data_IF_985230130373
#
_entry.id   IF_985230130373
#
_cell.length_a   1.000
_cell.length_b   1.000
_cell.length_c   1.000
_cell.angle_alpha   90.00
_cell.angle_beta   90.00
_cell.angle_gamma   90.00
#
_symmetry.space_group_name_H-M   'P 1'
#
loop_
_entity.id
_entity.type
_entity.pdbx_description
1 polymer ?
#
# COMPACT_ATOMS: atom_id res chain seq x y z
N UNK A 1 -15.35 -41.27 21.26
CA UNK A 1 -15.44 -40.65 22.61
C UNK A 1 -16.25 -39.51 22.08
N UNK A 2 -16.59 -38.82 23.10
CA UNK A 2 -17.46 -37.24 22.90
C UNK A 2 -17.17 -36.72 23.85
N UNK A 3 -17.20 -34.86 23.38
CA UNK A 3 -16.47 -34.24 24.48
C UNK A 3 -18.31 -33.48 24.54
N UNK A 4 -18.85 -33.12 25.81
CA UNK A 4 -19.93 -32.47 25.75
C UNK A 4 -20.39 -30.93 25.56
N UNK A 5 -19.51 -30.31 24.58
CA UNK A 5 -19.49 -29.14 24.21
C UNK A 5 -19.09 -28.27 25.07
N UNK A 6 -19.30 -26.59 24.93
CA UNK A 6 -18.62 -25.82 25.81
C UNK A 6 -20.16 -25.47 26.91
N UNK A 7 -21.50 -26.64 26.59
CA UNK A 7 -22.52 -26.63 27.98
C UNK A 7 -21.79 -27.59 28.99
N UNK A 8 -21.10 -28.43 28.40
CA UNK A 8 -20.87 -29.31 29.50
C UNK A 8 -21.63 -30.67 29.80
N UNK A 9 -23.10 -30.44 29.04
CA UNK A 9 -24.25 -31.34 29.28
C UNK A 9 -24.06 -32.33 28.06
N UNK A 10 -24.11 -33.63 28.50
CA UNK A 10 -24.39 -34.17 27.73
C UNK A 10 -25.48 -35.24 27.14
N UNK A 11 -25.93 -35.07 25.33
CA UNK A 11 -26.72 -34.69 24.78
C UNK A 11 -27.36 -34.13 24.01
N UNK A 12 -26.76 -32.57 24.04
CA UNK A 12 -27.26 -31.65 23.56
C UNK A 12 -26.49 -31.52 22.45
N UNK A 13 -26.88 -30.36 21.37
CA UNK A 13 -26.64 -30.32 19.78
C UNK A 13 -25.18 -29.84 20.02
N UNK A 14 -24.21 -29.29 21.04
CA UNK A 14 -22.86 -29.18 21.09
C UNK A 14 -22.14 -30.31 21.22
N UNK A 15 -22.68 -31.29 21.44
CA UNK A 15 -21.89 -32.65 21.85
C UNK A 15 -20.66 -32.99 20.47
N UNK A 16 -19.55 -33.36 20.43
CA UNK A 16 -18.78 -33.16 19.26
C UNK A 16 -18.31 -34.47 19.16
N UNK A 17 -18.29 -35.36 18.27
CA UNK A 17 -17.53 -36.71 18.56
C UNK A 17 -15.78 -36.31 18.37
N UNK A 18 -15.20 -37.10 19.70
CA UNK A 18 -13.63 -36.87 19.53
C UNK A 18 -12.77 -37.99 18.71
N UNK A 19 -11.84 -37.14 17.75
CA UNK A 19 -11.07 -37.83 16.64
C UNK A 19 -9.84 -37.70 17.02
N UNK A 20 -9.18 -38.87 17.73
CA UNK A 20 -7.92 -39.51 17.44
C UNK A 20 -6.71 -38.63 16.37
N UNK A 21 -5.52 -37.83 16.81
CA UNK A 21 -4.64 -37.60 16.53
C UNK A 21 -3.69 -37.88 15.47
N UNK A 22 -2.59 -37.36 15.32
CA UNK A 22 -1.36 -37.89 14.42
C UNK A 22 -0.91 -39.18 15.09
N UNK A 23 -1.06 -39.05 16.51
CA UNK A 23 -0.54 -40.37 17.48
C UNK A 23 -1.81 -42.05 17.29
N UNK A 24 -2.59 -41.55 16.95
CA UNK A 24 -3.72 -42.19 16.81
C UNK A 24 -4.51 -43.31 17.83
N UNK A 25 -4.04 -42.63 18.97
CA UNK A 25 -5.00 -43.10 20.05
C UNK A 25 -6.03 -41.74 20.49
N UNK A 26 -6.70 -42.40 21.99
CA UNK A 26 -7.49 -41.47 22.19
C UNK A 26 -7.21 -41.02 23.60
N UNK A 27 -7.52 -39.99 24.42
CA UNK A 27 -7.13 -39.14 25.53
C UNK A 27 -5.66 -38.37 25.82
N UNK A 28 -5.13 -38.48 24.62
CA UNK A 28 -3.85 -37.53 23.91
C UNK A 28 -4.22 -35.92 23.50
N UNK A 29 -2.93 -35.66 23.88
CA UNK A 29 -3.23 -33.82 23.61
C UNK A 29 -3.63 -33.39 22.12
N UNK A 30 -2.87 -34.16 21.23
CA UNK A 30 -3.40 -34.35 19.62
C UNK A 30 -5.00 -34.84 19.70
N UNK A 31 -5.89 -35.08 20.18
CA UNK A 31 -7.37 -35.23 20.19
C UNK A 31 -7.62 -34.34 19.90
N UNK A 32 -8.85 -34.29 18.55
CA UNK A 32 -9.43 -32.69 18.14
C UNK A 32 -10.74 -32.99 17.91
N UNK A 33 -11.56 -32.02 17.89
CA UNK A 33 -12.84 -32.00 17.44
C UNK A 33 -13.07 -30.43 17.08
N UNK A 34 -13.96 -30.89 15.89
CA UNK A 34 -14.39 -29.50 15.24
C UNK A 34 -14.85 -28.14 15.83
N UNK A 35 -14.04 -27.12 15.60
CA UNK A 35 -14.03 -26.40 16.34
C UNK A 35 -15.20 -24.91 16.13
N UNK A 36 -17.02 -25.28 16.04
CA UNK A 36 -17.98 -25.02 16.18
C UNK A 36 -18.13 -24.18 14.56
N UNK A 37 -19.25 -23.56 14.68
CA UNK A 37 -19.73 -22.64 12.79
C UNK A 37 -19.03 -21.01 13.03
N UNK A 38 -18.34 -20.59 14.02
CA UNK A 38 -18.01 -19.22 14.55
C UNK A 38 -16.46 -18.51 14.22
N UNK A 39 -15.79 -19.87 13.94
CA UNK A 39 -14.35 -20.31 13.57
C UNK A 39 -13.85 -20.93 12.73
N UNK A 40 -14.50 -20.79 11.14
CA UNK A 40 -14.24 -22.14 10.42
C UNK A 40 -12.77 -22.35 10.25
N UNK A 41 -12.79 -23.62 9.47
CA UNK A 41 -11.21 -23.86 9.23
C UNK A 41 -10.65 -24.44 10.65
N UNK A 42 -11.12 -24.24 11.77
CA UNK A 42 -9.92 -24.56 13.12
C UNK A 42 -10.80 -25.98 13.50
N UNK A 43 -9.65 -26.86 14.60
CA UNK A 43 -10.81 -27.77 15.17
C UNK A 43 -9.60 -27.24 16.57
N UNK A 44 -10.62 -27.89 17.45
CA UNK A 44 -10.08 -27.46 18.84
C UNK A 44 -9.43 -28.99 19.70
N UNK A 45 -8.26 -28.49 20.38
CA UNK A 45 -7.75 -29.55 20.86
C UNK A 45 -7.46 -29.70 22.58
N UNK A 46 -7.31 -30.54 23.06
CA UNK A 46 -7.46 -30.38 24.58
C UNK A 46 -6.41 -30.21 25.48
N UNK A 47 -5.06 -30.07 24.66
CA UNK A 47 -3.68 -29.41 24.65
C UNK A 47 -2.97 -30.33 25.60
N UNK A 48 -1.89 -29.77 26.62
CA UNK A 48 -0.67 -31.17 27.06
C UNK A 48 -1.51 -32.00 28.15
N UNK A 49 -3.24 -31.40 28.51
CA UNK A 49 -3.37 -32.62 29.57
C UNK A 49 -4.22 -33.46 29.26
N UNK A 50 -4.63 -33.87 28.18
CA UNK A 50 -5.80 -34.54 26.70
C UNK A 50 -7.33 -34.58 27.63
N UNK A 51 -7.49 -33.49 28.35
CA UNK A 51 -8.83 -33.35 28.67
C UNK A 51 -10.04 -31.87 28.06
N UNK A 52 -10.68 -32.14 27.04
CA UNK A 52 -11.42 -31.13 26.85
C UNK A 52 -11.99 -29.96 27.88
N UNK A 53 -12.33 -28.78 27.31
CA UNK A 53 -13.11 -27.79 28.41
C UNK A 53 -12.14 -27.12 29.45
N UNK A 54 -10.82 -27.64 29.20
CA UNK A 54 -9.65 -26.93 30.19
C UNK A 54 -9.20 -25.74 29.89
N UNK A 55 -8.11 -24.97 30.45
CA UNK A 55 -7.60 -23.49 30.36
C UNK A 55 -6.68 -24.04 29.19
N UNK A 56 -5.86 -25.18 28.49
CA UNK A 56 -5.23 -25.56 28.02
C UNK A 56 -5.64 -25.93 26.43
N UNK A 57 -6.68 -25.82 26.68
CA UNK A 57 -7.76 -26.46 25.30
C UNK A 57 -6.87 -25.61 24.30
N UNK A 58 -6.53 -25.71 22.83
CA UNK A 58 -5.79 -25.36 21.69
C UNK A 58 -6.48 -24.91 20.50
N UNK A 59 -6.42 -23.82 19.75
CA UNK A 59 -7.34 -23.95 18.67
C UNK A 59 -6.49 -24.02 17.69
N UNK A 60 -6.52 -24.80 16.45
CA UNK A 60 -5.56 -24.71 15.70
C UNK A 60 -6.20 -24.71 14.37
N UNK A 61 -5.82 -23.77 13.41
CA UNK A 61 -5.88 -23.78 11.86
C UNK A 61 -5.93 -25.19 11.06
N UNK A 62 -6.94 -25.86 9.95
CA UNK A 62 -6.62 -26.98 9.39
C UNK A 62 -6.06 -26.93 8.45
N UNK A 63 -4.88 -25.88 8.75
CA UNK A 63 -4.09 -26.02 7.64
C UNK A 63 -4.28 -25.78 6.05
N UNK A 64 -3.73 -25.90 4.99
CA UNK A 64 -3.82 -25.65 3.67
C UNK A 64 -4.96 -26.57 2.82
N UNK A 65 -4.64 -27.71 3.64
CA UNK A 65 -5.42 -29.29 3.30
C UNK A 65 -6.83 -28.84 3.52
N UNK A 66 -7.16 -28.41 4.45
CA UNK A 66 -8.57 -28.20 5.15
C UNK A 66 -8.86 -29.31 5.89
N UNK A 67 -8.21 -29.95 6.25
CA UNK A 67 -8.38 -31.28 6.83
C UNK A 67 -7.75 -31.62 8.57
N UNK A 68 -8.30 -31.14 9.71
CA UNK A 68 -8.56 -31.18 11.00
C UNK A 68 -7.22 -32.60 11.24
N UNK A 69 -6.44 -32.74 12.30
CA UNK A 69 -5.59 -33.26 12.84
C UNK A 69 -4.57 -34.11 11.78
N UNK A 70 -3.77 -33.15 11.00
CA UNK A 70 -3.00 -33.44 9.88
C UNK A 70 -1.93 -32.79 10.64
N UNK A 71 -0.80 -33.07 9.70
CA UNK A 71 0.85 -32.57 10.09
C UNK A 71 0.82 -30.69 9.40
N UNK A 72 0.04 -30.15 8.70
CA UNK A 72 0.11 -28.79 8.19
C UNK A 72 -0.89 -28.35 9.27
N UNK A 73 -1.59 -28.83 10.78
CA UNK A 73 -2.62 -27.88 11.15
C UNK A 73 -1.50 -27.37 12.18
N UNK A 74 -1.90 -25.67 11.72
CA UNK A 74 -0.93 -24.67 12.56
C UNK A 74 -2.01 -23.84 13.98
N UNK A 75 -0.78 -24.02 15.11
CA UNK A 75 -1.36 -23.41 16.13
C UNK A 75 -2.07 -22.28 16.17
N UNK A 76 -3.11 -21.56 15.71
CA UNK A 76 -3.45 -20.29 16.07
C UNK A 76 -3.21 -19.65 17.46
N UNK A 77 -2.48 -18.24 17.49
CA UNK A 77 -2.67 -17.38 18.71
C UNK A 77 -3.41 -16.47 18.42
N UNK A 78 -3.81 -16.11 19.31
CA UNK A 78 -4.30 -14.44 19.87
C UNK A 78 -3.78 -13.12 19.84
N UNK A 79 -3.92 -12.37 19.14
CA UNK A 79 -3.07 -11.04 18.62
C UNK A 79 -2.98 -10.21 19.42
N UNK A 80 -3.22 -8.49 19.40
CA UNK A 80 -2.76 -7.97 20.47
C UNK A 80 -3.78 -7.31 21.82
N UNK A 81 -5.17 -7.92 21.14
CA UNK A 81 -5.90 -7.87 22.14
C UNK A 81 -6.22 -8.81 23.08
N UNK A 82 -5.67 -10.22 23.00
CA UNK A 82 -5.38 -11.38 24.06
C UNK A 82 -6.68 -12.14 23.84
N UNK A 83 -7.43 -12.04 22.78
CA UNK A 83 -8.84 -13.07 22.35
C UNK A 83 -8.37 -13.95 21.00
N UNK A 84 -9.33 -14.91 20.81
CA UNK A 84 -9.04 -15.86 19.41
C UNK A 84 -10.79 -15.39 19.31
N UNK A 85 -10.66 -15.99 17.39
CA UNK A 85 -12.02 -15.35 16.88
C UNK A 85 -11.90 -13.83 17.04
N UNK A 86 -11.08 -13.32 17.09
CA UNK A 86 -10.76 -12.16 16.42
C UNK A 86 -9.68 -11.53 15.02
N UNK A 87 -9.84 -10.21 14.23
CA UNK A 87 -9.38 -10.40 12.89
C UNK A 87 -7.69 -10.09 13.46
N UNK A 88 -7.30 -10.02 14.34
CA UNK A 88 -5.78 -9.70 14.89
C UNK A 88 -5.11 -11.37 15.38
N UNK A 89 -5.92 -12.03 14.92
CA UNK A 89 -4.96 -13.68 15.26
C UNK A 89 -4.49 -14.08 14.42
N UNK A 90 -3.62 -15.36 14.46
CA UNK A 90 -2.11 -14.92 14.02
C UNK A 90 -1.94 -16.58 14.10
N UNK A 91 -1.09 -17.49 12.65
CA UNK A 91 -0.29 -18.15 12.98
C UNK A 91 0.88 -18.33 12.13
N UNK A 92 1.88 -19.18 12.28
CA UNK A 92 3.35 -18.98 11.92
C UNK A 92 2.98 -19.81 10.38
N UNK A 93 3.82 -18.84 10.24
CA UNK A 93 3.67 -19.30 8.19
C UNK A 93 5.31 -19.51 7.90
N UNK A 94 6.01 -19.61 8.68
CA UNK A 94 7.71 -20.09 8.41
C UNK A 94 7.76 -20.98 7.35
N UNK A 95 7.17 -21.79 7.60
CA UNK A 95 7.48 -23.00 6.70
C UNK A 95 6.81 -22.49 4.57
N UNK A 96 6.05 -21.71 4.78
CA UNK A 96 6.11 -21.12 3.36
C UNK A 96 6.94 -20.04 3.07
N UNK A 97 6.90 -18.61 4.36
CA UNK A 97 7.60 -17.87 3.77
C UNK A 97 8.47 -17.31 5.01
N UNK A 98 9.67 -17.56 5.20
CA UNK A 98 10.55 -17.42 6.56
C UNK A 98 10.11 -15.56 7.47
N UNK A 99 10.06 -15.53 8.61
CA UNK A 99 9.87 -13.95 9.24
C UNK A 99 8.72 -14.02 9.23
N UNK A 100 7.25 -15.09 8.99
CA UNK A 100 6.08 -14.14 8.57
C UNK A 100 5.07 -15.17 9.69
N UNK A 101 3.84 -14.27 9.88
CA UNK A 101 2.73 -14.26 9.86
C UNK A 101 1.25 -14.79 8.98
N UNK A 102 0.81 -15.56 9.37
CA UNK A 102 -0.51 -14.96 8.41
C UNK A 102 -1.44 -14.92 9.30
N UNK A 103 -2.43 -14.28 8.84
CA UNK A 103 -3.43 -13.65 9.78
C UNK A 103 -4.99 -13.96 9.05
N UNK A 104 -6.13 -13.81 9.51
CA UNK A 104 -7.53 -14.05 8.62
C UNK A 104 -7.74 -12.42 8.37
N UNK A 105 -8.21 -12.67 7.21
CA UNK A 105 -8.51 -11.30 6.16
C UNK A 105 -9.53 -10.43 7.03
N UNK A 106 -10.61 -9.80 6.66
CA UNK A 106 -11.49 -8.92 6.99
C UNK A 106 -12.34 -9.75 7.01
N UNK A 107 -12.62 -10.81 6.46
CA UNK A 107 -13.97 -11.77 6.74
C UNK A 107 -13.84 -12.98 8.22
N UNK A 108 -12.61 -12.58 8.41
CA UNK A 108 -12.06 -13.63 9.93
C UNK A 108 -11.97 -15.06 9.74
N UNK A 109 -11.36 -15.22 8.57
CA UNK A 109 -11.48 -16.99 8.40
C UNK A 109 -10.09 -17.00 7.62
N UNK A 110 -9.40 -18.24 8.26
CA UNK A 110 -8.11 -18.49 8.02
C UNK A 110 -8.34 -19.34 6.50
N UNK A 111 -7.56 -19.32 5.45
CA UNK A 111 -7.61 -20.36 4.02
C UNK A 111 -8.35 -19.48 3.31
N UNK A 112 -8.64 -18.06 3.53
CA UNK A 112 -9.27 -17.74 2.15
C UNK A 112 -8.45 -16.61 1.63
N UNK A 113 -8.95 -15.58 0.44
CA UNK A 113 -8.25 -15.14 -0.57
C UNK A 113 -8.30 -13.52 -0.21
N UNK A 114 -8.58 -13.19 0.99
CA UNK A 114 -7.95 -12.21 1.85
C UNK A 114 -7.53 -12.36 2.90
N UNK A 115 -6.72 -13.15 3.04
CA UNK A 115 -5.17 -13.50 4.19
C UNK A 115 -4.63 -12.44 3.92
N UNK A 116 -4.34 -12.33 4.55
CA UNK A 116 -2.61 -10.98 5.12
C UNK A 116 -1.74 -11.90 5.56
N UNK A 117 -0.65 -11.95 4.96
CA UNK A 117 0.83 -12.12 5.54
C UNK A 117 1.42 -10.52 6.10
N UNK A 118 2.30 -10.97 7.16
CA UNK A 118 2.36 -10.21 7.90
C UNK A 118 4.15 -10.63 8.30
N UNK A 119 5.56 -9.95 7.54
CA UNK A 119 6.66 -9.81 7.94
C UNK A 119 6.63 -9.53 10.19
N UNK A 120 7.07 -10.61 10.74
CA UNK A 120 7.34 -10.52 11.96
C UNK A 120 8.50 -9.40 12.64
N UNK A 121 8.41 -8.19 12.06
CA UNK A 121 9.30 -7.05 12.39
C UNK A 121 10.86 -7.13 12.72
N UNK A 122 11.82 -6.24 13.21
CA UNK A 122 12.61 -6.53 13.53
C UNK A 122 12.60 -7.40 15.02
N UNK A 123 11.65 -7.55 15.81
CA UNK A 123 11.61 -8.16 16.87
C UNK A 123 11.78 -9.24 16.85
N UNK A 124 11.31 -9.90 15.58
CA UNK A 124 10.75 -11.27 15.11
C UNK A 124 9.74 -11.90 16.26
N UNK A 125 9.21 -11.27 16.50
CA UNK A 125 7.90 -11.85 17.49
C UNK A 125 6.51 -11.72 16.85
N UNK A 126 5.86 -12.68 16.15
CA UNK A 126 4.72 -12.78 15.51
C UNK A 126 3.49 -12.34 16.64
N UNK A 127 2.87 -11.13 15.90
CA UNK A 127 1.61 -10.77 16.63
C UNK A 127 1.78 -9.47 17.73
N UNK A 128 2.78 -8.73 17.30
CA UNK A 128 3.30 -7.70 17.91
C UNK A 128 2.85 -6.24 16.98
N UNK A 129 3.60 -5.10 17.54
CA UNK A 129 3.13 -3.91 16.88
C UNK A 129 3.92 -3.65 15.78
N UNK A 130 5.16 -4.06 15.57
CA UNK A 130 5.94 -3.66 15.00
C UNK A 130 6.02 -4.72 13.42
N UNK A 131 5.15 -5.44 13.72
CA UNK A 131 4.70 -6.35 12.40
C UNK A 131 4.17 -5.28 11.14
N UNK A 132 4.63 -6.13 9.93
CA UNK A 132 4.52 -5.09 8.80
C UNK A 132 3.71 -6.51 7.69
N UNK A 133 2.20 -5.57 7.48
CA UNK A 133 1.56 -6.54 6.44
C UNK A 133 2.20 -6.64 4.82
N UNK A 134 2.77 -7.50 4.76
CA UNK A 134 3.05 -7.83 3.45
C UNK A 134 2.29 -7.13 1.80
N UNK A 135 2.82 -6.92 0.71
CA UNK A 135 1.87 -6.75 -0.30
C UNK A 135 2.89 -7.68 -1.13
N UNK A 136 2.04 -8.62 -2.12
CA UNK A 136 2.87 -9.82 -3.10
C UNK A 136 3.22 -9.16 -4.35
N UNK A 137 3.71 -7.53 -4.02
CA UNK A 137 3.49 -6.86 -5.57
C UNK A 137 2.88 -6.94 -6.80
N UNK A 138 3.34 -7.03 -7.77
CA UNK A 138 2.52 -6.89 -9.11
C UNK A 138 2.70 -8.45 -10.00
N UNK A 139 3.24 -9.50 -9.16
CA UNK A 139 3.02 -10.61 -9.34
C UNK A 139 2.38 -11.53 -9.05
N UNK A 140 2.00 -11.09 -7.99
CA UNK A 140 0.36 -11.97 -6.79
C UNK A 140 1.18 -12.86 -6.34
N UNK A 141 2.65 -13.04 -5.79
CA UNK A 141 3.05 -14.36 -5.21
C UNK A 141 3.88 -13.82 -4.02
N UNK A 142 3.59 -14.26 -2.61
CA UNK A 142 4.47 -14.14 -1.81
C UNK A 142 5.63 -15.08 -1.78
N UNK A 143 6.98 -14.67 -1.09
CA UNK A 143 8.19 -15.12 -1.15
C UNK A 143 9.38 -14.69 -2.13
N UNK A 144 8.79 -13.12 -2.71
CA UNK A 144 9.12 -12.74 -4.50
C UNK A 144 10.12 -11.72 -3.90
N UNK A 145 10.96 -10.93 -4.90
CA UNK A 145 11.75 -10.03 -4.88
C UNK A 145 10.75 -8.95 -4.93
N UNK A 146 9.57 -8.61 -5.26
CA UNK A 146 8.51 -7.90 -5.00
C UNK A 146 7.68 -7.53 -4.13
N UNK A 147 8.14 -8.57 -3.54
CA UNK A 147 7.07 -8.37 -2.11
C UNK A 147 7.50 -7.25 -1.57
N UNK A 148 6.76 -6.08 -0.71
CA UNK A 148 6.69 -5.12 -0.67
C UNK A 148 6.01 -4.84 0.73
N UNK A 149 6.39 -4.25 1.83
CA UNK A 149 5.96 -3.17 3.18
C UNK A 149 5.86 -1.61 2.43
N UNK A 150 4.75 -1.24 3.67
CA UNK A 150 4.93 0.03 3.66
C UNK A 150 6.07 0.47 4.45
N UNK A 151 6.68 1.67 4.82
CA UNK A 151 8.17 2.09 5.30
C UNK A 151 7.66 3.33 5.91
N UNK A 152 6.21 3.94 5.92
CA UNK A 152 6.16 5.17 6.28
C UNK A 152 6.41 5.51 8.25
N UNK A 153 6.70 5.00 8.70
CA UNK A 153 6.69 4.52 10.04
C UNK A 153 8.57 5.57 10.39
N UNK A 154 9.10 5.01 9.42
CA UNK A 154 10.74 5.57 9.22
C UNK A 154 11.00 7.26 8.40
N UNK A 155 10.17 6.91 7.10
CA UNK A 155 10.29 7.46 6.01
C UNK A 155 8.99 7.63 4.87
N UNK A 156 8.45 8.89 4.67
CA UNK A 156 7.24 8.39 3.94
C UNK A 156 7.37 8.44 2.98
N UNK A 157 6.59 8.15 1.86
CA UNK A 157 6.73 7.61 0.34
C UNK A 157 7.39 6.77 0.03
N UNK A 158 7.85 5.88 1.12
CA UNK A 158 8.71 4.96 0.51
C UNK A 158 8.15 3.13 0.80
N UNK A 159 8.81 2.38 0.79
CA UNK A 159 8.26 1.28 0.71
C UNK A 159 9.77 -0.07 1.09
N UNK A 160 9.91 -0.84 1.65
CA UNK A 160 11.36 -2.02 1.88
C UNK A 160 10.71 -3.56 0.62
N UNK A 161 11.64 -3.87 0.12
CA UNK A 161 11.58 -4.70 -0.03
C UNK A 161 12.61 -5.56 -0.17
N UNK A 162 12.40 -7.24 -0.11
CA UNK A 162 12.93 -8.21 0.64
C UNK A 162 14.95 -8.24 -0.45
N UNK A 163 14.42 -7.66 -1.50
CA UNK A 163 15.78 -7.94 -2.32
C UNK A 163 15.73 -9.58 -2.86
N UNK A 164 16.97 -9.70 -3.06
CA UNK A 164 17.04 -10.77 -4.19
C UNK A 164 16.93 -11.94 -3.73
N UNK A 165 17.06 -12.73 -2.54
CA UNK A 165 16.87 -13.56 -1.26
C UNK A 165 15.21 -13.47 -1.00
N UNK A 166 14.54 -12.86 -1.34
CA UNK A 166 13.08 -12.87 -0.95
C UNK A 166 12.46 -12.72 0.47
N UNK A 167 13.40 -12.89 1.15
CA UNK A 167 13.56 -12.74 2.67
C UNK A 167 13.32 -11.20 3.37
N UNK A 168 12.64 -10.56 4.22
CA UNK A 168 12.62 -9.51 5.26
C UNK A 168 13.70 -9.65 5.97
N UNK A 169 14.20 -8.37 6.39
CA UNK A 169 15.40 -8.59 7.64
C UNK A 169 16.63 -8.71 6.93
N UNK A 170 16.32 -9.28 6.44
CA UNK A 170 18.04 -9.81 5.36
C UNK A 170 19.24 -8.27 4.84
N UNK A 171 20.54 -8.48 4.64
CA UNK A 171 21.38 -7.66 4.26
C UNK A 171 20.93 -7.24 3.07
N UNK A 172 20.66 -8.14 2.00
CA UNK A 172 19.72 -7.24 0.72
C UNK A 172 18.64 -6.36 0.45
N UNK A 173 17.94 -6.51 1.95
CA UNK A 173 17.09 -5.50 1.91
C UNK A 173 17.10 -4.31 1.15
N UNK A 174 15.89 -4.15 0.32
CA UNK A 174 16.16 -2.55 -0.37
C UNK A 174 14.89 -2.00 -0.23
N UNK A 175 15.07 -0.40 -0.08
CA UNK A 175 14.71 0.76 0.08
C UNK A 175 14.16 0.98 -1.10
N UNK A 176 13.08 1.89 -1.96
CA UNK A 176 12.31 2.23 -2.91
C UNK A 176 11.67 3.17 -2.09
N UNK A 177 11.40 4.15 -3.48
CA UNK A 177 10.34 5.20 -3.57
C UNK A 177 8.85 4.56 -4.22
N UNK A 178 8.07 5.11 -3.97
CA UNK A 178 6.42 4.91 -4.00
C UNK A 178 6.57 5.99 -5.07
N UNK A 179 5.98 5.23 -6.15
CA UNK A 179 5.86 6.25 -7.98
C UNK A 179 4.69 6.98 -7.97
N UNK A 180 4.56 7.49 -8.64
CA UNK A 180 3.47 8.53 -8.78
C UNK A 180 2.09 8.50 -8.31
N UNK A 181 1.62 7.18 -8.63
CA UNK A 181 0.72 6.78 -7.60
C UNK A 181 0.74 6.36 -6.01
N UNK A 182 1.78 6.90 -6.00
CA UNK A 182 1.93 6.81 -4.03
C UNK A 182 1.71 5.99 -3.34
N UNK A 183 1.04 4.75 -3.94
CA UNK A 183 0.66 3.48 -3.25
C UNK A 183 2.22 2.32 -3.61
N UNK A 184 2.53 2.01 -2.52
CA UNK A 184 3.69 1.03 -2.68
C UNK A 184 3.55 -0.98 -3.23
N UNK A 185 4.69 -1.32 -3.94
CA UNK A 185 4.40 -2.54 -4.58
C UNK A 185 3.49 -2.21 -5.80
N UNK A 186 4.13 -0.86 -6.45
CA UNK A 186 3.38 -0.99 -7.75
C UNK A 186 4.61 -1.17 -8.94
N UNK A 187 4.25 -1.27 -10.04
CA UNK A 187 4.89 -1.05 -10.76
C UNK A 187 5.99 0.58 -11.22
N UNK A 188 5.21 1.36 -10.93
CA UNK A 188 6.08 2.79 -10.62
C UNK A 188 7.03 2.71 -9.77
N UNK A 189 7.23 2.01 -9.27
CA UNK A 189 8.04 2.39 -7.95
C UNK A 189 9.37 2.51 -8.13
N UNK A 190 10.10 2.80 -7.47
CA UNK A 190 11.50 3.24 -8.11
C UNK A 190 12.86 2.94 -7.02
N UNK A 191 13.55 1.70 -7.15
CA UNK A 191 14.73 1.52 -6.68
C UNK A 191 15.32 2.95 -6.19
N UNK A 192 15.18 3.12 -4.48
CA UNK A 192 16.54 4.19 -3.55
C UNK A 192 17.47 3.30 -4.08
N UNK A 193 18.91 3.69 -4.50
CA UNK A 193 20.31 3.82 -4.37
C UNK A 193 21.10 5.12 -3.74
N UNK A 194 21.69 4.63 -2.56
CA UNK A 194 22.65 5.68 -2.03
C UNK A 194 23.64 6.10 -2.79
N UNK A 195 23.55 7.44 -2.86
CA UNK A 195 24.96 7.73 -4.23
C UNK A 195 26.11 8.11 -2.97
N UNK A 196 26.74 7.16 -2.90
CA UNK A 196 28.18 6.73 -2.12
C UNK A 196 28.77 8.50 -2.63
N UNK A 197 28.83 9.42 -1.78
CA UNK A 197 29.47 10.56 -2.49
C UNK A 197 30.86 10.49 -2.44
N UNK A 198 31.43 9.90 -3.69
CA UNK A 198 32.89 10.23 -4.03
C UNK A 198 33.32 11.10 -4.45
N UNK A 199 33.52 12.32 -4.13
CA UNK A 199 34.79 12.95 -4.40
C UNK A 199 34.17 14.63 -5.03
N UNK A 200 34.07 15.72 -4.45
CA UNK A 200 34.32 17.05 -5.27
C UNK A 200 33.75 18.25 -4.18
N UNK A 201 35.07 19.00 -3.46
CA UNK A 201 34.75 20.11 -2.96
C UNK A 201 34.30 20.63 -1.92
N UNK A 202 34.92 20.97 -0.71
CA UNK A 202 34.73 21.56 1.01
C UNK A 202 34.01 22.84 0.16
N UNK A 203 33.52 23.68 1.50
CA UNK A 203 33.17 24.85 1.92
C UNK A 203 31.73 25.06 3.02
N UNK A 204 32.14 24.79 4.30
CA UNK A 204 31.34 25.92 5.32
C UNK A 204 30.02 25.69 6.11
N UNK A 205 29.73 25.43 6.36
CA UNK A 205 28.37 25.19 7.10
C UNK A 205 27.27 24.50 8.31
N UNK A 206 28.28 24.64 9.59
CA UNK A 206 27.34 24.20 10.90
C UNK A 206 25.84 24.29 10.95
N UNK A 207 25.07 23.17 10.44
CA UNK A 207 23.66 23.04 10.81
C UNK A 207 23.62 21.26 11.32
N UNK A 208 23.50 20.65 12.97
CA UNK A 208 22.60 20.24 13.19
C UNK A 208 21.76 19.01 12.51
N UNK A 209 22.69 17.76 12.55
CA UNK A 209 22.17 16.38 13.26
C UNK A 209 20.80 15.60 12.22
N UNK A 210 20.83 15.12 11.69
CA UNK A 210 20.08 13.85 11.19
C UNK A 210 18.71 14.59 10.10
N UNK A 211 19.02 14.18 8.86
CA UNK A 211 18.47 14.07 7.54
C UNK A 211 18.82 13.61 6.76
N UNK A 212 18.95 12.47 6.45
CA UNK A 212 19.83 11.80 5.34
C UNK A 212 19.15 12.38 4.05
N UNK A 213 20.54 12.42 3.25
CA UNK A 213 19.73 13.18 1.70
C UNK A 213 20.01 11.84 0.73
N UNK A 214 18.95 11.49 0.53
CA UNK A 214 18.70 10.20 0.00
C UNK A 214 18.34 10.90 -1.55
N UNK A 215 18.67 11.02 -2.83
CA UNK A 215 18.19 11.34 -4.59
C UNK A 215 18.21 9.96 -5.15
N UNK A 216 17.36 10.13 -5.92
CA UNK A 216 17.15 8.88 -6.77
C UNK A 216 17.84 8.29 -7.81
N UNK A 217 17.73 7.31 -8.33
CA UNK A 217 18.84 6.80 -9.62
C UNK A 217 17.46 7.30 -10.67
N UNK A 218 17.94 8.14 -11.37
CA UNK A 218 17.14 8.15 -13.05
C UNK A 218 18.47 7.11 -13.56
N UNK A 219 18.71 5.91 -13.76
CA UNK A 219 19.39 5.63 -14.97
C UNK A 219 18.63 5.02 -15.75
N UNK A 220 17.68 5.27 -16.40
CA UNK A 220 17.55 5.04 -17.67
C UNK A 220 17.82 6.16 -18.83
N UNK A 221 18.24 7.54 -18.18
CA UNK A 221 18.45 8.22 -19.09
C UNK A 221 20.03 8.72 -19.35
N UNK A 222 21.07 8.24 -18.61
CA UNK A 222 22.39 8.14 -18.38
C UNK A 222 23.01 7.76 -19.61
N UNK A 223 22.20 6.59 -20.35
CA UNK A 223 22.74 6.06 -21.27
C UNK A 223 22.83 6.74 -22.43
N UNK A 224 21.56 7.63 -22.64
CA UNK A 224 21.24 8.33 -23.49
C UNK A 224 21.87 9.70 -24.03
N UNK A 225 22.38 10.02 -22.21
CA UNK A 225 22.76 11.79 -22.33
C UNK A 225 24.64 11.45 -22.69
N UNK A 226 24.89 10.10 -22.46
CA UNK A 226 26.81 10.17 -23.05
C UNK A 226 26.70 10.88 -24.87
N UNK A 227 25.85 10.46 -25.00
CA UNK A 227 25.25 11.09 -27.10
C UNK A 227 24.80 12.61 -27.44
N UNK A 228 24.61 13.53 -26.24
CA UNK A 228 23.95 14.69 -26.21
C UNK A 228 24.89 16.05 -26.16
N UNK A 229 25.06 17.26 -26.78
CA UNK A 229 26.24 18.13 -26.77
C UNK A 229 25.91 18.89 -25.16
N UNK A 230 26.86 19.50 -25.02
CA UNK A 230 26.89 20.54 -23.53
C UNK A 230 25.30 21.49 -23.57
N UNK A 231 25.02 21.90 -24.14
CA UNK A 231 24.17 23.07 -24.26
C UNK A 231 22.62 22.61 -23.79
N UNK A 232 22.49 21.72 -23.28
CA UNK A 232 21.13 20.61 -22.71
C UNK A 232 20.81 20.76 -21.31
N UNK A 233 22.19 20.38 -20.75
CA UNK A 233 22.06 19.75 -19.21
C UNK A 233 21.59 20.57 -18.45
N UNK A 234 21.83 21.49 -18.42
CA UNK A 234 20.88 22.70 -17.91
C UNK A 234 18.99 22.99 -17.70
N UNK A 235 18.55 22.29 -18.58
CA UNK A 235 17.23 21.52 -18.94
C UNK A 235 16.27 21.07 -17.69
N UNK A 236 17.06 20.20 -16.98
CA UNK A 236 16.38 18.85 -16.81
C UNK A 236 16.81 19.04 -15.10
N UNK A 237 17.86 20.00 -14.64
CA UNK A 237 17.57 19.93 -12.68
C UNK A 237 16.65 21.56 -12.51
N UNK A 238 16.08 21.88 -13.89
CA UNK A 238 14.99 23.17 -13.95
C UNK A 238 13.84 22.11 -14.01
N UNK A 239 13.45 21.16 -13.89
CA UNK A 239 12.18 20.42 -13.95
C UNK A 239 12.11 19.91 -13.20
N UNK A 240 12.82 19.09 -12.25
CA UNK A 240 12.94 18.40 -10.73
C UNK A 240 12.49 20.13 -9.80
N UNK A 241 13.11 21.12 -9.62
CA UNK A 241 13.02 21.88 -9.30
C UNK A 241 11.86 22.86 -9.32
N UNK A 242 11.46 22.67 -10.45
CA UNK A 242 9.93 23.27 -10.64
C UNK A 242 9.02 22.49 -10.28
N UNK A 243 9.28 21.32 -10.57
CA UNK A 243 7.78 20.65 -10.00
C UNK A 243 8.16 20.23 -8.27
N UNK A 244 8.85 20.43 -7.13
CA UNK A 244 8.86 20.49 -5.94
C UNK A 244 8.69 21.66 -5.64
N UNK A 245 8.98 22.92 -6.51
CA UNK A 245 7.97 24.11 -5.88
C UNK A 245 6.70 24.62 -6.38
N UNK A 246 5.99 23.85 -7.19
CA UNK A 246 4.95 23.67 -7.64
C UNK A 246 3.76 22.95 -6.78
N UNK A 247 4.29 22.05 -6.40
CA UNK A 247 3.79 21.32 -5.02
C UNK A 247 3.86 21.91 -3.82
N UNK A 248 4.71 22.30 -3.59
CA UNK A 248 5.25 24.22 -2.31
C UNK A 248 4.18 25.01 -3.12
N UNK A 249 3.85 25.33 -3.29
CA UNK A 249 3.17 26.61 -4.16
C UNK A 249 1.56 26.29 -3.80
N UNK A 250 1.47 25.24 -4.22
CA UNK A 250 0.08 24.66 -4.68
C UNK A 250 -0.44 24.24 -2.65
N UNK A 251 0.03 24.29 -1.54
CA UNK A 251 0.09 24.61 -0.20
C UNK A 251 -0.21 26.23 0.35
N UNK A 252 0.35 26.65 -0.08
CA UNK A 252 0.42 28.22 -0.09
C UNK A 252 -0.62 29.31 -0.61
N UNK A 253 -1.18 28.68 -2.04
CA UNK A 253 -2.40 28.85 -2.37
C UNK A 253 -3.78 29.55 -1.69
N UNK A 254 -3.99 29.42 -0.20
CA UNK A 254 -4.65 29.69 0.97
C UNK A 254 -4.41 31.28 1.54
N UNK A 255 -3.40 32.18 0.83
CA UNK A 255 -3.56 33.74 1.64
C UNK A 255 -3.46 34.63 0.42
N UNK A 256 -4.17 35.45 0.11
CA UNK A 256 -3.67 36.39 -1.31
C UNK A 256 -2.70 37.77 -0.53
N UNK A 257 -2.16 37.94 -1.09
CA UNK A 257 -1.12 39.13 -0.77
C UNK A 257 -0.57 40.06 -2.41
N UNK A 258 -0.80 40.57 -2.76
CA UNK A 258 -0.92 41.71 -4.02
C UNK A 258 0.89 42.29 -3.97
N UNK A 259 1.56 42.43 -4.95
CA UNK A 259 2.56 43.29 -4.77
C UNK A 259 2.92 43.39 -6.27
N UNK A 260 2.99 44.27 -6.56
CA UNK A 260 3.40 45.17 -8.27
C UNK A 260 4.63 45.64 -8.52
N UNK A 261 5.07 45.69 -10.27
CA UNK A 261 6.18 46.52 -10.71
C UNK A 261 7.27 45.94 -10.34
N UNK A 262 8.23 45.87 -11.87
CA UNK A 262 8.35 46.93 -13.23
C UNK A 262 8.92 46.43 -14.35
N UNK A 263 8.17 46.30 -15.46
CA UNK A 263 9.37 46.66 -16.59
C UNK A 263 9.98 46.73 -17.17
N UNK A 264 10.43 45.59 -18.57
CA UNK A 264 10.88 46.47 -19.38
C UNK A 264 10.59 46.19 -20.77
N UNK A 265 10.04 47.26 -21.88
CA UNK A 265 9.47 47.48 -23.00
C UNK A 265 10.71 47.22 -23.93
N UNK A 266 9.35 46.66 -24.82
CA UNK A 266 9.41 47.20 -26.55
C UNK A 266 8.08 47.47 -27.53
N UNK A 267 7.65 48.43 -27.63
CA UNK A 267 7.22 49.00 -28.81
C UNK A 267 6.62 47.71 -30.42
N UNK A 268 5.22 47.68 -30.93
CA UNK A 268 4.33 48.95 -31.45
C UNK A 268 2.97 48.14 -32.48
N UNK A 269 2.11 47.88 -32.11
CA UNK A 269 1.12 48.17 -33.20
C UNK A 269 -0.11 48.13 -33.14
N UNK A 270 -0.61 49.26 -32.90
CA UNK A 270 -2.19 49.73 -33.21
C UNK A 270 -3.15 48.58 -33.32
N UNK A 271 -4.27 49.17 -32.43
CA UNK A 271 -5.40 49.08 -32.85
C UNK A 271 -6.48 49.40 -31.62
N UNK A 272 -7.18 50.73 -31.91
CA UNK A 272 -8.22 51.40 -30.82
C UNK A 272 -9.50 50.45 -30.55
N UNK A 273 -9.87 50.82 -28.95
CA UNK A 273 -11.35 51.11 -28.93
C UNK A 273 -12.18 50.55 -29.27
N UNK A 274 -13.18 49.75 -28.48
CA UNK A 274 -14.60 50.63 -27.79
C UNK A 274 -15.01 49.77 -26.90
N UNK A 275 -15.83 50.87 -26.25
CA UNK A 275 -16.89 51.03 -25.17
C UNK A 275 -17.08 49.26 -24.59
N UNK A 276 -17.81 48.17 -23.65
CA UNK A 276 -18.54 49.25 -22.05
C UNK A 276 -20.06 48.99 -22.67
N UNK A 277 -20.90 48.40 -21.57
CA UNK A 277 -22.17 48.61 -20.96
C UNK A 277 -22.30 47.68 -19.92
N UNK A 278 -22.48 47.43 -19.17
CA UNK A 278 -23.22 47.58 -17.82
C UNK A 278 -24.75 47.09 -17.87
N UNK A 279 -24.94 46.47 -16.66
CA UNK A 279 -26.19 46.22 -16.12
C UNK A 279 -26.49 45.77 -14.52
N UNK A 280 -26.59 46.95 -13.41
CA UNK A 280 -27.22 46.02 -12.57
C UNK A 280 -28.91 45.69 -12.58
N UNK A 281 -28.87 45.19 -11.83
CA UNK A 281 -30.88 45.56 -10.80
C UNK A 281 -31.28 44.05 -10.65
N UNK A 282 -31.78 43.70 -9.49
CA UNK A 282 -32.47 44.42 -8.27
C UNK A 282 -33.32 43.75 -7.39
N UNK A 283 -33.08 43.03 -6.28
CA UNK A 283 -33.57 43.24 -5.33
C UNK A 283 -34.85 42.18 -5.23
N UNK A 284 -35.86 41.16 -4.15
CA UNK A 284 -36.53 40.88 -3.52
C UNK A 284 -36.46 39.86 -2.48
N UNK A 285 -36.44 40.28 -1.28
CA UNK A 285 -36.45 39.32 0.01
C UNK A 285 -38.02 38.61 0.26
N UNK A 286 -38.43 37.64 0.42
CA UNK A 286 -39.47 36.79 1.39
C UNK A 286 -39.37 35.18 1.25
N UNK A 287 -39.32 35.24 2.69
CA UNK A 287 -40.02 33.71 3.92
C UNK A 287 -40.22 32.40 3.36
N UNK A 288 -39.78 31.87 3.94
CA UNK A 288 -40.70 30.77 5.20
C UNK A 288 -40.21 28.91 4.01
N UNK A 289 -39.99 28.02 5.45
CA UNK A 289 -40.27 26.80 5.84
C UNK A 289 -39.65 25.82 5.10
N UNK A 290 -39.10 24.83 5.19
CA UNK A 290 -38.64 23.71 5.57
C UNK A 290 -39.56 22.01 5.14
N UNK A 291 -38.68 21.48 4.71
CA UNK A 291 -38.73 19.85 4.46
C UNK A 291 -38.94 19.54 2.61
N UNK A 292 -38.31 18.30 2.40
CA UNK A 292 -38.28 17.36 1.42
C UNK A 292 -37.51 17.68 0.15
N UNK A 293 -36.11 17.00 0.40
CA UNK A 293 -35.18 16.06 -0.71
C UNK A 293 -35.73 16.13 -2.09
N UNK A 294 -34.59 16.84 -2.86
CA UNK A 294 -34.34 16.68 -4.17
C UNK A 294 -33.30 16.05 -4.70
N UNK A 295 -32.75 16.00 -5.75
CA UNK A 295 -31.82 15.31 -6.36
C UNK A 295 -30.66 16.31 -6.30
N UNK A 296 -29.39 16.18 -6.12
CA UNK A 296 -28.22 16.55 -6.18
C UNK A 296 -27.65 16.31 -7.82
N UNK A 297 -27.84 16.90 -8.51
CA UNK A 297 -27.16 16.55 -9.64
C UNK A 297 -25.76 16.86 -9.72
N UNK A 298 -24.71 16.05 -9.90
CA UNK A 298 -23.09 16.06 -9.45
C UNK A 298 -23.01 17.35 -10.95
N UNK A 299 -22.38 18.60 -10.69
CA UNK A 299 -21.62 18.96 -11.59
C UNK A 299 -20.10 18.81 -11.21
N UNK A 300 -19.91 18.11 -11.64
CA UNK A 300 -18.35 17.15 -11.74
C UNK A 300 -18.04 16.64 -12.67
N UNK A 301 -19.10 16.51 -14.11
CA UNK A 301 -18.58 15.95 -15.36
C UNK A 301 -17.93 16.53 -16.41
N UNK A 302 -18.13 18.14 -16.29
CA UNK A 302 -17.49 18.90 -17.59
C UNK A 302 -15.97 19.24 -17.44
N UNK A 303 -15.52 19.09 -16.26
CA UNK A 303 -14.36 19.60 -16.21
C UNK A 303 -13.13 18.31 -16.42
N UNK A 304 -13.79 17.21 -16.39
CA UNK A 304 -13.04 15.76 -16.38
C UNK A 304 -13.27 15.90 -18.39
N UNK A 305 -14.51 15.95 -18.58
CA UNK A 305 -14.30 15.96 -20.05
C UNK A 305 -13.21 17.05 -20.83
N UNK A 306 -13.02 18.22 -20.91
CA UNK A 306 -12.02 18.75 -21.37
C UNK A 306 -10.87 18.38 -21.37
N UNK A 307 -10.36 17.94 -19.93
CA UNK A 307 -9.08 16.84 -20.00
C UNK A 307 -8.71 16.05 -20.94
N UNK A 308 -9.65 14.99 -20.78
CA UNK A 308 -9.53 14.06 -21.81
C UNK A 308 -9.51 13.98 -23.01
N UNK A 309 -10.61 15.67 -23.70
CA UNK A 309 -10.14 15.74 -24.98
C UNK A 309 -8.97 16.37 -25.37
N UNK A 310 -8.45 17.03 -24.65
CA UNK A 310 -7.15 17.55 -24.48
C UNK A 310 -6.14 16.65 -24.94
N UNK A 311 -5.93 15.88 -24.00
CA UNK A 311 -5.57 14.32 -23.94
C UNK A 311 -5.31 13.73 -25.27
N UNK A 312 -6.81 13.75 -25.65
CA UNK A 312 -6.95 12.70 -27.50
C UNK A 312 -6.18 13.49 -28.37
N UNK A 313 -6.71 14.57 -28.27
CA UNK A 313 -6.14 15.90 -29.37
C UNK A 313 -4.31 15.77 -29.07
N UNK A 314 -3.94 15.79 -28.23
CA UNK A 314 -2.15 15.74 -28.20
C UNK A 314 -1.97 14.40 -28.65
N UNK A 315 -2.50 13.12 -28.49
CA UNK A 315 -2.32 11.75 -28.96
C UNK A 315 -2.30 12.14 -30.72
N UNK A 316 -3.47 12.85 -30.79
CA UNK A 316 -4.11 12.48 -32.24
C UNK A 316 -2.93 14.03 -32.99
N UNK A 317 -2.21 14.49 -32.71
CA UNK A 317 -1.44 15.27 -33.32
C UNK A 317 0.11 14.66 -33.10
N UNK A 318 0.50 14.21 -31.65
CA UNK A 318 1.58 13.66 -31.87
C UNK A 318 1.51 12.15 -33.13
N UNK A 319 0.52 10.75 -33.49
CA UNK A 319 0.56 9.98 -34.28
C UNK A 319 0.47 11.08 -36.05
N UNK A 320 -0.34 12.06 -36.01
CA UNK A 320 0.21 12.60 -37.08
C UNK A 320 1.67 13.21 -37.73
N UNK A 321 2.57 13.99 -36.35
CA UNK A 321 3.50 14.59 -36.81
C UNK A 321 4.36 13.35 -36.94
N UNK A 322 4.34 12.32 -36.19
CA UNK A 322 5.06 11.02 -36.58
C UNK A 322 4.81 10.55 -37.93
N UNK A 323 3.56 10.15 -38.68
CA UNK A 323 3.35 10.04 -40.05
C UNK A 323 3.84 10.82 -41.06
N UNK A 324 4.16 12.34 -40.52
CA UNK A 324 4.60 13.05 -41.50
C UNK A 324 5.83 13.49 -41.85
N UNK A 325 6.70 13.17 -40.38
CA UNK A 325 7.82 12.79 -40.08
C UNK A 325 8.77 11.50 -40.92
N UNK A 326 7.64 10.57 -40.82
CA UNK A 326 7.84 9.42 -41.39
C UNK A 326 8.04 9.36 -43.07
N UNK A 327 6.49 10.08 -43.54
CA UNK A 327 6.63 10.59 -44.87
C UNK A 327 7.91 11.18 -45.37
N UNK A 328 8.68 12.26 -44.70
CA UNK A 328 9.75 12.92 -44.94
C UNK A 328 11.02 12.70 -45.45
N UNK A 329 11.35 11.13 -44.67
CA UNK A 329 12.59 10.43 -44.77
C UNK A 329 12.24 9.48 -45.49
N UNK A 330 11.37 9.54 -46.47
CA UNK A 330 11.03 8.58 -47.35
C UNK A 330 11.76 9.21 -49.30
N UNK A 331 11.77 10.62 -49.11
CA UNK A 331 12.09 11.42 -50.53
C UNK A 331 13.71 11.97 -50.00
#
# INVERSE_FOLDING_TARGET
MYWNGPDGIPGTEDDELVHPGLDGKLETGDDWVENGHNYLETNLRPGPDGVFGTEDDEVYWNGPDGIPGTEDDELVHPGLDGKLETGDDWVENGHNYPETNLRPGPDGVFGTEDDEVYWNGPDRIPGTEDDKKILSGPDGQYGTEDDCYDNKDKQDGTNMRPGSDGIFGTEDDELWLNGPDEMPGTEDDIKYVHRNSSGGGGGYGDRLVGRGAYKPVIEIMDAALEAMEPQTVGLVSNFYDTYQSFKKGQEMSRYIVNTGMQEIQMEAATGSQVEKETQESRWSDESYSDKDVGPVVPVKTYRNMKVIWMILLLILLYVLGYEIYKAKKKD
#
